data_IF_672267106177
#
_entry.id   IF_672267106177
#
_cell.length_a   1.000
_cell.length_b   1.000
_cell.length_c   1.000
_cell.angle_alpha   90.00
_cell.angle_beta   90.00
_cell.angle_gamma   90.00
#
_symmetry.space_group_name_H-M   'P 1'
#
loop_
_entity.id
_entity.type
_entity.pdbx_description
1 polymer ?
#
# COMPACT_ATOMS: atom_id res chain seq x y z
N UNK A 1 14.45 0.73 8.25
CA UNK A 1 13.90 1.47 7.11
C UNK A 1 14.61 1.28 5.79
N UNK A 2 13.78 0.92 4.84
CA UNK A 2 14.51 0.60 3.30
C UNK A 2 13.61 2.03 2.67
N UNK A 3 13.87 1.79 1.06
CA UNK A 3 13.38 2.98 0.41
C UNK A 3 13.03 1.79 -1.03
N UNK A 4 12.01 2.42 -1.63
CA UNK A 4 11.43 1.60 -2.68
C UNK A 4 11.37 2.47 -4.25
N UNK A 5 11.61 3.13 -4.71
CA UNK A 5 11.58 4.22 -5.53
C UNK A 5 11.60 5.43 -5.33
N UNK A 6 11.99 5.82 -3.72
CA UNK A 6 11.63 6.74 -2.99
C UNK A 6 10.92 6.99 -1.98
N UNK A 7 9.68 5.54 -2.05
CA UNK A 7 9.29 5.55 -0.99
C UNK A 7 9.24 4.71 0.01
N UNK A 8 8.75 5.60 1.21
CA UNK A 8 9.83 5.13 2.44
C UNK A 8 8.88 4.05 3.25
N UNK A 9 9.53 2.45 3.38
CA UNK A 9 9.46 1.59 4.34
C UNK A 9 9.59 1.27 5.88
N UNK A 10 8.76 1.62 6.61
CA UNK A 10 9.44 1.75 7.82
C UNK A 10 8.64 0.34 8.83
N UNK A 11 10.28 -0.46 8.97
CA UNK A 11 9.99 -1.92 9.83
C UNK A 11 10.21 -1.04 11.24
N UNK A 12 9.66 -2.37 12.19
CA UNK A 12 10.03 -2.56 13.23
C UNK A 12 11.11 -4.11 13.50
N UNK A 13 12.27 -3.83 14.16
CA UNK A 13 13.46 -4.59 14.30
C UNK A 13 12.99 -5.89 14.20
N UNK A 14 12.10 -6.56 14.52
CA UNK A 14 11.22 -7.68 14.45
C UNK A 14 11.40 -8.48 12.67
N UNK A 15 11.43 -7.48 11.93
CA UNK A 15 11.09 -7.49 10.25
C UNK A 15 13.08 -7.61 9.78
N UNK A 16 14.01 -7.07 10.29
CA UNK A 16 15.09 -6.80 10.20
C UNK A 16 15.72 -8.50 9.68
N UNK A 17 15.93 -9.66 10.39
CA UNK A 17 16.13 -10.79 10.06
C UNK A 17 15.28 -11.77 9.82
N UNK A 18 13.97 -11.58 9.43
CA UNK A 18 13.18 -12.53 8.92
C UNK A 18 12.96 -12.70 7.36
N UNK A 19 13.43 -12.14 6.45
CA UNK A 19 13.72 -11.95 5.08
C UNK A 19 12.20 -11.28 4.92
N UNK A 20 11.02 -11.16 5.95
CA UNK A 20 9.56 -10.35 5.38
C UNK A 20 10.20 -9.14 5.05
N UNK A 21 10.93 -8.05 5.55
CA UNK A 21 11.32 -6.64 4.82
C UNK A 21 11.69 -6.69 3.26
N UNK A 22 12.76 -7.71 3.45
CA UNK A 22 12.54 -8.01 1.13
C UNK A 22 11.43 -7.84 0.91
N UNK A 23 10.66 -9.03 1.12
CA UNK A 23 9.46 -9.74 0.48
C UNK A 23 8.68 -8.96 0.11
N UNK A 24 8.38 -8.00 1.51
CA UNK A 24 7.64 -6.77 1.10
C UNK A 24 8.26 -5.67 0.20
N UNK A 25 9.37 -5.79 -0.13
CA UNK A 25 10.59 -4.64 -0.67
C UNK A 25 9.72 -4.80 -2.16
N UNK A 26 10.07 -6.40 -2.55
CA UNK A 26 9.98 -6.51 -3.49
C UNK A 26 8.70 -6.51 -4.64
N UNK A 27 7.84 -6.73 -3.24
CA UNK A 27 6.17 -6.77 -3.90
C UNK A 27 6.14 -5.13 -4.15
N UNK A 28 6.66 -3.75 -3.67
CA UNK A 28 6.10 -2.79 -3.90
C UNK A 28 7.38 -2.57 -5.02
N UNK A 29 8.22 -2.70 -5.55
CA UNK A 29 8.96 -2.78 -6.68
C UNK A 29 7.82 -3.40 -8.02
N UNK A 30 7.50 -4.81 -7.85
CA UNK A 30 7.18 -4.80 -9.02
C UNK A 30 5.56 -4.85 -8.94
N UNK A 31 5.03 -3.86 -8.22
CA UNK A 31 3.76 -3.07 -8.47
C UNK A 31 3.86 -1.97 -8.67
N UNK A 32 5.18 -1.32 -9.19
CA UNK A 32 5.48 -0.23 -9.50
C UNK A 32 6.07 -0.08 -10.98
N UNK A 33 6.60 -1.01 -11.15
CA UNK A 33 7.87 -1.65 -12.14
C UNK A 33 7.49 -2.83 -12.35
N UNK A 34 6.66 -3.04 -13.79
CA UNK A 34 6.21 -4.75 -13.60
C UNK A 34 6.70 -4.93 -14.51
N UNK A 35 7.42 -4.44 -15.81
CA UNK A 35 8.92 -4.93 -16.66
C UNK A 35 10.18 -4.76 -15.99
N UNK A 36 10.25 -4.62 -15.14
CA UNK A 36 11.52 -4.47 -14.11
C UNK A 36 12.75 -3.89 -14.47
N UNK A 37 12.34 -2.69 -15.18
CA UNK A 37 13.69 -2.01 -16.26
C UNK A 37 14.13 -0.75 -15.45
N UNK A 38 13.47 -1.04 -13.76
CA UNK A 38 14.20 -0.32 -13.11
C UNK A 38 13.51 1.41 -12.43
N UNK A 39 12.33 1.41 -13.29
CA UNK A 39 11.96 2.90 -13.92
C UNK A 39 10.30 2.63 -13.20
N UNK A 40 9.67 3.38 -12.54
CA UNK A 40 8.34 3.65 -12.06
C UNK A 40 7.60 3.39 -13.84
N UNK A 41 6.82 2.80 -13.87
CA UNK A 41 5.80 2.14 -15.20
C UNK A 41 4.72 3.72 -15.34
N UNK A 42 4.34 4.27 -14.09
CA UNK A 42 3.69 5.46 -14.37
C UNK A 42 4.36 6.36 -13.20
N UNK A 43 5.36 7.24 -13.92
CA UNK A 43 6.04 8.31 -12.81
C UNK A 43 4.70 9.26 -12.39
N UNK A 44 3.86 9.67 -12.69
CA UNK A 44 2.49 10.29 -12.56
C UNK A 44 2.52 9.67 -10.96
N UNK A 45 1.87 8.43 -10.77
CA UNK A 45 1.44 7.61 -9.59
C UNK A 45 2.45 7.71 -8.57
N UNK A 46 3.60 7.56 -8.90
CA UNK A 46 4.96 7.68 -8.36
C UNK A 46 5.66 8.99 -7.52
N UNK A 47 5.11 10.50 -8.41
CA UNK A 47 4.92 11.34 -7.91
C UNK A 47 4.17 11.66 -7.03
N UNK A 48 3.28 10.79 -7.26
CA UNK A 48 1.58 11.55 -6.19
C UNK A 48 2.04 11.14 -4.77
N UNK A 49 2.58 10.03 -4.97
CA UNK A 49 2.67 9.39 -3.69
C UNK A 49 4.15 9.52 -2.80
N UNK A 50 4.89 9.98 -3.48
CA UNK A 50 6.36 10.56 -3.06
C UNK A 50 5.95 12.36 -2.41
N UNK A 51 4.70 13.19 -3.28
CA UNK A 51 4.03 14.53 -2.34
C UNK A 51 4.01 14.68 -0.93
N UNK A 52 5.02 15.47 -0.48
CA UNK A 52 4.89 15.59 1.01
C UNK A 52 3.65 16.54 1.03
N UNK A 53 3.25 15.74 2.47
CA UNK A 53 1.24 16.65 2.83
C UNK A 53 1.80 17.63 3.43
N UNK A 54 0.52 19.05 2.95
CA UNK A 54 1.07 20.21 3.50
C UNK A 54 2.93 20.55 3.76
N UNK A 55 3.57 20.06 3.11
CA UNK A 55 4.88 20.36 2.30
C UNK A 55 6.12 19.95 3.32
N UNK A 56 5.26 19.28 4.70
CA UNK A 56 6.34 18.49 5.84
C UNK A 56 6.71 16.98 5.33
N UNK A 57 5.58 15.94 5.56
CA UNK A 57 5.57 14.86 5.67
C UNK A 57 5.25 13.81 4.67
N UNK A 58 6.12 12.71 4.31
CA UNK A 58 5.74 11.80 3.19
C UNK A 58 4.99 10.68 3.71
N UNK A 59 3.76 10.46 3.05
CA UNK A 59 3.43 8.82 3.37
C UNK A 59 4.86 7.56 3.69
N UNK A 60 4.59 6.43 4.62
CA UNK A 60 5.32 5.55 4.55
C UNK A 60 4.11 4.12 4.82
N UNK A 61 4.81 3.43 4.14
CA UNK A 61 4.55 2.13 4.56
C UNK A 61 4.51 1.31 5.90
N UNK A 62 4.19 1.08 6.73
CA UNK A 62 4.55 0.64 7.77
C UNK A 62 4.49 -0.81 8.16
N UNK A 63 5.61 -1.30 8.80
CA UNK A 63 5.61 -2.69 9.30
C UNK A 63 6.06 -2.91 10.87
N UNK A 64 4.83 -2.55 11.06
CA UNK A 64 4.87 -3.18 12.82
C UNK A 64 4.96 -4.43 13.61
N UNK A 65 5.23 -4.23 14.78
CA UNK A 65 5.28 -5.80 15.41
C UNK A 65 3.65 -6.18 15.44
N UNK A 66 2.55 -5.40 15.97
CA UNK A 66 1.14 -5.35 15.97
C UNK A 66 0.57 -4.66 15.27
N UNK A 67 0.56 -2.94 15.89
CA UNK A 67 -0.21 -2.10 15.36
C UNK A 67 0.63 -0.81 15.55
N UNK A 68 0.14 0.18 14.77
CA UNK A 68 0.89 1.65 15.24
C UNK A 68 0.23 2.26 16.05
N UNK A 69 1.47 2.64 17.44
CA UNK A 69 1.21 3.39 18.42
C UNK A 69 0.73 4.58 18.09
N UNK A 70 0.50 5.29 19.12
CA UNK A 70 0.16 6.79 19.07
C UNK A 70 1.96 7.25 19.18
N UNK A 71 2.21 6.84 20.08
CA UNK A 71 3.77 7.07 20.47
C UNK A 71 4.97 7.35 18.71
N UNK A 72 4.59 5.89 18.12
CA UNK A 72 5.35 5.81 17.31
C UNK A 72 4.48 6.65 16.05
N UNK A 73 3.54 6.76 15.74
CA UNK A 73 3.09 8.25 15.10
C UNK A 73 3.55 9.08 14.51
N UNK A 74 4.04 9.92 16.59
CA UNK A 74 4.51 11.09 16.51
C UNK A 74 5.82 10.92 16.00
N UNK A 75 6.49 9.69 16.56
CA UNK A 75 8.09 9.83 16.25
C UNK A 75 8.81 9.88 14.70
N UNK A 76 7.68 9.19 13.73
CA UNK A 76 7.29 9.17 12.46
C UNK A 76 7.47 11.05 11.84
N UNK A 77 6.24 11.43 12.69
CA UNK A 77 6.21 13.15 11.73
C UNK A 77 7.33 13.50 11.80
N UNK A 78 7.82 13.60 13.26
CA UNK A 78 9.13 14.47 13.71
C UNK A 78 10.64 14.29 12.63
N UNK A 79 10.15 12.80 12.47
CA UNK A 79 11.21 12.28 11.12
C UNK A 79 10.92 12.85 9.67
N UNK A 80 9.97 13.86 9.71
CA UNK A 80 9.30 13.89 8.10
C UNK A 80 8.45 12.80 7.54
N UNK A 81 8.12 11.63 8.56
CA UNK A 81 6.92 10.78 7.62
C UNK A 81 5.33 10.56 8.52
N UNK A 82 4.41 10.67 7.29
CA UNK A 82 3.56 10.27 8.21
C UNK A 82 2.88 8.35 7.96
N UNK A 83 1.75 8.11 8.58
CA UNK A 83 1.78 6.93 8.57
C UNK A 83 0.60 7.03 7.24
N UNK A 84 0.92 5.82 6.30
CA UNK A 84 0.14 5.66 5.42
C UNK A 84 -0.89 4.64 5.24
N UNK A 85 -0.05 3.09 5.33
CA UNK A 85 -0.79 2.30 5.20
C UNK A 85 0.01 0.61 6.55
N UNK A 86 -0.29 0.23 7.37
CA UNK A 86 0.09 -0.55 7.85
C UNK A 86 0.11 -2.39 7.44
N UNK A 87 1.08 -3.15 7.47
CA UNK A 87 1.05 -4.25 7.14
C UNK A 87 1.71 -5.00 8.32
N UNK A 88 1.35 -5.41 9.73
CA UNK A 88 1.63 -5.98 11.10
C UNK A 88 2.70 -7.69 10.22
N UNK A 89 3.84 -8.10 11.32
CA UNK A 89 4.56 -9.22 11.46
C UNK A 89 3.69 -10.58 10.88
N UNK A 90 2.70 -10.33 11.50
CA UNK A 90 1.36 -12.02 11.14
C UNK A 90 0.71 -12.23 9.65
N UNK A 91 0.71 -10.77 9.05
CA UNK A 91 0.19 -10.85 7.57
C UNK A 91 0.82 -11.00 7.15
N UNK A 92 2.39 -10.67 7.13
CA UNK A 92 3.27 -10.95 5.96
C UNK A 92 4.07 -12.45 6.01
N UNK A 93 3.73 -12.66 5.10
CA UNK A 93 3.74 -14.27 4.65
C UNK A 93 4.36 -15.02 3.74
N UNK A 94 5.75 -14.62 3.32
CA UNK A 94 6.28 -15.26 1.58
C UNK A 94 5.95 -16.60 1.18
N UNK A 95 5.48 -17.66 2.20
CA UNK A 95 5.13 -18.91 1.84
C UNK A 95 3.81 -19.02 0.97
N UNK A 96 2.64 -17.80 1.70
CA UNK A 96 1.60 -17.99 1.10
C UNK A 96 1.16 -17.05 -0.29
N UNK A 97 2.79 -16.16 -0.39
CA UNK A 97 2.66 -15.32 -1.92
C UNK A 97 2.02 -16.22 -3.03
N UNK A 98 1.50 -15.81 -3.84
CA UNK A 98 1.21 -16.55 -5.21
C UNK A 98 0.24 -17.76 -5.01
N UNK A 99 0.00 -18.40 -3.71
CA UNK A 99 -1.14 -19.41 -3.57
C UNK A 99 -2.47 -18.97 -3.73
N UNK A 100 -3.54 -19.69 -4.17
CA UNK A 100 -4.79 -19.44 -3.92
C UNK A 100 -4.84 -19.06 -2.80
N UNK A 101 -5.87 -17.84 -2.55
CA UNK A 101 -6.30 -17.67 -0.79
C UNK A 101 -6.94 -18.53 -0.79
N UNK A 102 -7.01 -18.93 0.63
CA UNK A 102 -6.67 -20.24 2.08
C UNK A 102 -7.35 -19.39 3.40
N UNK A 103 -8.53 -19.95 3.88
CA UNK A 103 -8.16 -19.46 5.15
C UNK A 103 -7.28 -19.64 6.20
N UNK A 104 -6.40 -20.50 5.64
CA UNK A 104 -5.40 -21.04 6.48
C UNK A 104 -3.63 -20.33 5.66
N UNK A 105 -3.45 -19.76 4.94
CA UNK A 105 -2.92 -19.53 4.22
C UNK A 105 -2.73 -18.23 3.44
N UNK A 106 -3.01 -17.03 3.26
CA UNK A 106 -3.07 -15.87 3.36
C UNK A 106 -1.98 -14.95 3.26
N UNK A 107 -1.12 -14.16 2.68
CA UNK A 107 -0.39 -13.36 2.41
C UNK A 107 -0.84 -11.64 1.84
N UNK A 108 -0.89 -10.97 3.05
CA UNK A 108 -1.92 -9.70 2.92
C UNK A 108 -1.06 -8.63 2.29
N UNK A 109 0.34 -8.99 2.04
CA UNK A 109 1.52 -8.47 1.61
C UNK A 109 1.25 -7.50 0.34
N UNK A 110 0.27 -8.15 -1.01
CA UNK A 110 0.17 -7.23 -2.24
C UNK A 110 -1.07 -6.55 -1.77
N UNK A 111 -2.43 -7.03 -1.00
CA UNK A 111 -3.22 -5.94 -0.85
C UNK A 111 -3.06 -4.71 -0.04
N UNK A 112 -2.12 -4.44 1.06
CA UNK A 112 -1.74 -3.65 1.56
C UNK A 112 -1.21 -2.61 0.87
N UNK A 113 -0.11 -3.21 0.22
CA UNK A 113 0.62 -2.26 -0.46
C UNK A 113 -0.70 -1.62 -1.81
N UNK A 114 -1.36 -2.58 -2.06
CA UNK A 114 -1.83 -2.06 -3.49
C UNK A 114 -3.26 -0.72 -2.81
N UNK A 115 -3.54 -0.82 -1.58
CA UNK A 115 -4.47 -0.03 -1.09
C UNK A 115 -3.24 1.60 -0.86
N UNK A 116 -2.07 1.19 0.05
CA UNK A 116 -0.81 2.05 -0.31
C UNK A 116 -0.98 2.89 -1.59
N UNK A 117 -1.02 2.37 -2.71
CA UNK A 117 -0.41 3.01 -3.78
C UNK A 117 -1.43 3.57 -4.51
N UNK A 118 -2.78 2.71 -4.42
CA UNK A 118 -4.11 3.36 -4.62
C UNK A 118 -4.45 4.51 -3.99
N UNK A 119 -4.24 4.62 -2.68
CA UNK A 119 -4.97 6.04 -1.96
C UNK A 119 -3.61 7.37 -2.25
N UNK A 120 -2.52 6.93 -2.40
CA UNK A 120 -1.52 8.14 -2.32
C UNK A 120 -0.78 8.19 -3.73
N UNK A 121 -1.17 7.43 -4.45
CA UNK A 121 -0.74 7.54 -6.03
C UNK A 121 -1.58 7.89 -7.04
N UNK A 122 -3.15 6.50 -7.28
CA UNK A 122 -3.64 6.57 -8.24
C UNK A 122 -4.65 7.56 -8.00
N UNK A 123 -5.26 7.36 -6.77
CA UNK A 123 -6.82 8.69 -6.19
C UNK A 123 -6.12 10.18 -6.25
N UNK A 124 -5.00 10.14 -6.49
CA UNK A 124 -3.98 11.43 -6.52
C UNK A 124 -3.70 12.14 -8.23
N UNK A 125 -3.07 11.06 -8.46
CA UNK A 125 -3.02 11.26 -9.95
C UNK A 125 -3.99 11.10 -10.63
N UNK A 126 -5.28 10.32 -10.96
CA UNK A 126 -6.46 10.27 -11.49
C UNK A 126 -7.61 10.13 -10.60
N UNK A 127 -7.68 11.09 -9.90
CA UNK A 127 -9.22 11.21 -8.94
C UNK A 127 -10.23 10.61 -9.48
N UNK A 128 -10.80 10.80 -10.98
CA UNK A 128 -12.24 10.75 -11.18
C UNK A 128 -11.85 9.70 -11.84
N UNK A 129 -11.02 9.13 -12.10
CA UNK A 129 -11.06 7.23 -12.45
C UNK A 129 -11.19 6.29 -10.84
N UNK A 130 -10.19 7.01 -9.88
CA UNK A 130 -10.14 5.83 -8.96
C UNK A 130 -11.03 6.07 -8.08
N UNK A 131 -10.92 7.35 -7.43
CA UNK A 131 -11.40 8.12 -6.10
C UNK A 131 -10.97 7.92 -4.96
N UNK A 132 -11.46 8.22 -3.42
CA UNK A 132 -10.60 8.24 -2.66
C UNK A 132 -11.62 7.29 -1.59
N UNK A 133 -13.24 7.29 -1.61
CA UNK A 133 -14.13 6.66 -1.15
C UNK A 133 -14.75 6.12 -1.51
N UNK A 134 -15.32 4.72 -0.62
CA UNK A 134 -16.39 3.72 -1.65
C UNK A 134 -17.94 4.67 -1.91
N UNK A 135 -18.15 6.10 -1.28
CA UNK A 135 -19.16 6.49 -1.33
C UNK A 135 -19.23 7.99 -2.57
N UNK A 136 -17.65 7.89 -3.02
CA UNK A 136 -17.36 8.98 -4.38
C UNK A 136 -17.75 8.73 -5.64
N UNK A 137 -17.90 9.42 -6.54
CA UNK A 137 -18.36 9.56 -7.79
C UNK A 137 -17.63 9.19 -9.46
N UNK A 138 -16.05 8.60 -8.71
CA UNK A 138 -15.36 7.76 -9.59
C UNK A 138 -16.33 6.96 -10.13
N UNK A 139 -14.89 7.06 -11.74
CA UNK A 139 -15.62 5.72 -12.33
C UNK A 139 -15.47 4.58 -12.20
N UNK A 140 -14.66 4.07 -10.97
CA UNK A 140 -14.39 2.63 -10.19
C UNK A 140 -15.65 2.66 -9.62
N UNK A 141 -15.72 3.11 -8.41
CA UNK A 141 -17.02 3.17 -7.91
C UNK A 141 -18.12 2.63 -8.91
N UNK A 142 -18.82 4.25 -9.97
CA UNK A 142 -20.03 3.37 -10.64
C UNK A 142 -19.59 2.41 -11.39
N UNK A 143 -18.34 1.41 -11.81
CA UNK A 143 -18.36 0.57 -12.19
C UNK A 143 -18.55 -0.66 -11.13
N UNK A 144 -17.90 -0.54 -9.98
CA UNK A 144 -18.29 -1.30 -8.95
C UNK A 144 -19.69 -1.19 -8.88
N UNK A 145 -20.33 -0.40 -8.77
CA UNK A 145 -22.06 -0.16 -8.57
C UNK A 145 -22.46 -1.03 -9.67
N UNK A 146 -22.43 -0.95 -10.85
CA UNK A 146 -22.98 -1.82 -11.89
C UNK A 146 -22.73 -3.39 -11.61
N UNK A 147 -21.45 -3.58 -11.52
CA UNK A 147 -21.10 -4.89 -11.10
C UNK A 147 -21.89 -5.68 -10.30
N UNK A 148 -21.94 -4.92 -9.16
CA UNK A 148 -23.44 -5.06 -8.00
C UNK A 148 -24.64 -5.07 -8.74
N UNK A 149 -24.97 -4.35 -9.05
CA UNK A 149 -27.01 -4.12 -9.37
C UNK A 149 -26.49 -5.76 -10.79
N UNK A 150 -25.94 -5.46 -11.48
CA UNK A 150 -26.15 -6.26 -12.75
C UNK A 150 -25.76 -8.24 -12.67
N UNK A 151 -24.29 -8.08 -11.76
CA UNK A 151 -23.97 -9.61 -11.58
C UNK A 151 -23.84 -9.92 -10.40
N UNK A 152 -24.56 -9.30 -9.52
CA UNK A 152 -24.74 -9.83 -7.98
C UNK A 152 -23.76 -9.96 -7.06
N UNK A 153 -22.83 -9.16 -7.40
CA UNK A 153 -21.43 -9.28 -6.76
C UNK A 153 -21.81 -8.51 -5.39
N UNK A 154 -21.74 -9.48 -4.05
CA UNK A 154 -21.75 -8.79 -2.89
C UNK A 154 -20.12 -8.05 -2.55
N UNK A 155 -19.69 -7.47 -2.91
CA UNK A 155 -18.53 -6.18 -1.73
C UNK A 155 -19.04 -5.96 -0.74
N UNK A 156 -17.62 -6.83 -0.12
CA UNK A 156 -18.10 -6.57 1.45
C UNK A 156 -17.83 -5.04 1.69
N UNK A 157 -18.70 -4.47 2.94
CA UNK A 157 -17.91 -3.02 3.08
C UNK A 157 -17.40 -2.73 4.22
#
# INVERSE_FOLDING_TARGET
MVEVFGIPIIAASKFADSGKLNHVASIMAELLDQDSDGCADDPNVLRNILIKSKGKVRPALVLPNKSVTKAASNAMKEKGFHYGQDLSFGEVLPKCSGLKFTTTCSDSSIEEQFHFITSFGHSRAYGQIFGTHWVDTSNLTKAMDIARYFLGFNFPY
#
